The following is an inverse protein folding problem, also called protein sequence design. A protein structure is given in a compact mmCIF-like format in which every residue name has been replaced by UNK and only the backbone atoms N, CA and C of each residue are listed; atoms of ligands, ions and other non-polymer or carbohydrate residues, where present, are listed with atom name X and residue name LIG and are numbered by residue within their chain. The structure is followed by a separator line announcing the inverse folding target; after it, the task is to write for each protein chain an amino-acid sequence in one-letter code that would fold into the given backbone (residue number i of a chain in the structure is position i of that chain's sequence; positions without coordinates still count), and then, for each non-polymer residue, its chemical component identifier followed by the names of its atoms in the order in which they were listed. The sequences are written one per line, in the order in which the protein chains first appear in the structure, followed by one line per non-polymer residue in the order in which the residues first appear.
data_IF_647521934030
#
_entry.id   IF_647521934030
#
_cell.length_a   1.000
_cell.length_b   1.000
_cell.length_c   1.000
_cell.angle_alpha   90.00
_cell.angle_beta   90.00
_cell.angle_gamma   90.00
#
_symmetry.space_group_name_H-M   'P 1'
#
loop_
_entity.id
_entity.type
_entity.pdbx_description
1 polymer ?
#
# COMPACT_ATOMS: atom_id res chain seq x y z
N UNK A 1 13.92 -1.62 19.31
CA UNK A 1 14.26 -0.78 20.38
C UNK A 1 14.43 0.66 20.26
N UNK A 2 14.79 1.46 19.22
CA UNK A 2 14.46 2.71 19.29
C UNK A 2 13.50 3.30 18.84
N UNK A 3 12.44 2.39 17.46
CA UNK A 3 11.48 2.71 17.44
C UNK A 3 10.30 3.13 18.22
N UNK A 4 10.19 2.11 19.25
CA UNK A 4 9.25 1.50 20.50
C UNK A 4 9.61 2.90 21.69
N UNK A 5 11.00 2.92 21.76
CA UNK A 5 11.45 4.16 22.85
C UNK A 5 11.04 5.65 22.14
N UNK A 6 10.83 6.25 21.10
CA UNK A 6 10.55 7.11 20.35
C UNK A 6 8.76 6.95 20.49
N UNK A 7 7.94 6.04 20.92
CA UNK A 7 7.00 6.04 21.03
C UNK A 7 6.05 6.65 20.67
N UNK A 8 6.49 7.40 19.03
CA UNK A 8 5.90 8.25 17.75
C UNK A 8 4.78 7.36 17.37
N UNK A 9 3.24 8.15 17.36
CA UNK A 9 2.38 8.08 16.58
C UNK A 9 2.44 8.89 15.02
N UNK A 10 2.70 8.38 14.22
CA UNK A 10 2.62 9.04 12.95
C UNK A 10 1.44 9.02 11.88
N UNK A 11 0.21 9.14 12.45
CA UNK A 11 -1.11 9.23 11.41
C UNK A 11 -0.72 10.49 10.80
N UNK A 12 -0.62 11.41 11.15
CA UNK A 12 -0.06 12.63 9.82
C UNK A 12 1.25 13.26 9.72
N UNK A 13 1.55 14.04 9.04
CA UNK A 13 2.98 14.66 8.67
C UNK A 13 3.24 15.14 10.38
N UNK A 14 2.16 16.21 10.52
CA UNK A 14 2.42 17.16 11.66
C UNK A 14 2.99 16.03 13.31
N UNK A 15 2.22 15.04 13.40
CA UNK A 15 2.35 14.55 14.32
C UNK A 15 3.62 13.68 14.42
N UNK A 16 4.67 13.11 13.10
CA UNK A 16 6.09 12.67 13.39
C UNK A 16 6.32 13.47 11.57
N UNK A 17 7.21 14.34 11.45
CA UNK A 17 7.77 14.62 9.98
C UNK A 17 8.37 13.63 9.66
N UNK A 18 9.64 13.60 10.29
CA UNK A 18 10.81 12.84 10.26
C UNK A 18 10.33 11.40 9.70
N UNK A 19 9.65 10.87 10.56
CA UNK A 19 9.15 9.49 10.10
C UNK A 19 8.31 9.05 8.69
N UNK A 20 7.34 10.12 8.68
CA UNK A 20 6.88 10.26 6.98
C UNK A 20 8.12 10.37 6.20
N UNK A 21 8.79 11.24 5.83
CA UNK A 21 9.82 11.99 5.42
C UNK A 21 10.64 10.51 4.99
N UNK A 22 11.33 9.89 6.26
CA UNK A 22 12.17 8.78 6.36
C UNK A 22 11.46 7.45 5.47
N UNK A 23 10.11 7.21 5.72
CA UNK A 23 9.13 6.24 4.93
C UNK A 23 9.71 6.37 3.41
N UNK A 24 9.39 7.89 3.06
CA UNK A 24 9.37 7.93 1.67
C UNK A 24 11.07 7.65 1.01
N UNK A 25 11.77 8.40 1.42
CA UNK A 25 13.00 8.27 1.55
C UNK A 25 13.87 6.41 0.96
N UNK A 26 13.52 5.53 2.16
CA UNK A 26 13.52 4.30 2.07
C UNK A 26 12.69 3.60 1.06
N UNK A 27 11.84 3.85 0.87
CA UNK A 27 10.61 3.16 -0.20
C UNK A 27 11.42 3.82 -1.78
N UNK A 28 12.60 4.53 -1.69
CA UNK A 28 12.61 5.35 -2.72
C UNK A 28 14.13 4.53 -2.88
N UNK A 29 15.14 3.89 -1.85
CA UNK A 29 15.99 3.24 -2.05
C UNK A 29 15.43 2.10 -2.40
N UNK A 30 14.81 1.41 -1.93
CA UNK A 30 14.44 0.07 -1.99
C UNK A 30 13.10 0.38 -3.80
N UNK A 31 13.05 0.95 -4.12
CA UNK A 31 12.55 1.51 -5.64
C UNK A 31 13.78 1.12 -6.23
N UNK A 32 15.12 1.66 -6.54
CA UNK A 32 16.33 1.90 -7.01
C UNK A 32 17.18 0.45 -7.11
N UNK A 33 16.95 -0.13 -5.76
CA UNK A 33 17.46 -1.65 -5.53
C UNK A 33 16.85 -2.63 -6.50
N UNK A 34 15.30 -2.69 -6.29
CA UNK A 34 14.28 -3.43 -7.31
C UNK A 34 14.68 -2.59 -8.93
N UNK A 35 15.09 -1.72 -9.55
CA UNK A 35 15.00 -1.47 -10.51
C UNK A 35 13.76 -1.23 -11.16
N UNK A 36 12.61 -0.50 -10.54
CA UNK A 36 11.11 -0.08 -10.23
C UNK A 36 11.60 0.85 -11.47
N UNK A 37 10.14 0.70 -12.26
CA UNK A 37 9.50 2.19 -13.26
C UNK A 37 9.75 3.35 -12.31
N UNK A 38 10.11 4.30 -13.03
CA UNK A 38 9.68 5.96 -12.23
C UNK A 38 8.23 5.90 -11.82
N UNK A 39 7.41 5.23 -12.32
CA UNK A 39 6.16 5.85 -12.27
C UNK A 39 5.90 5.20 -10.89
N UNK A 40 6.47 4.59 -9.97
CA UNK A 40 6.71 3.89 -8.57
C UNK A 40 6.84 5.29 -7.42
N UNK A 41 7.86 6.02 -8.30
CA UNK A 41 8.87 6.96 -7.26
C UNK A 41 8.21 7.89 -6.59
N UNK A 42 8.14 8.39 -5.85
CA UNK A 42 7.27 9.64 -5.00
C UNK A 42 7.38 11.20 -5.38
N UNK A 43 8.89 11.36 -6.78
CA UNK A 43 9.23 12.18 -7.61
C UNK A 43 8.03 12.42 -9.09
N UNK A 44 7.35 11.53 -8.75
CA UNK A 44 6.40 11.13 -9.82
C UNK A 44 4.75 10.95 -9.60
N UNK A 45 3.71 10.57 -9.60
CA UNK A 45 2.22 10.37 -9.33
C UNK A 45 2.78 8.48 -8.98
N UNK A 46 3.62 8.12 -8.22
CA UNK A 46 3.53 7.25 -7.89
C UNK A 46 4.09 6.97 -6.37
N UNK A 47 4.46 6.20 -5.77
CA UNK A 47 5.00 6.21 -4.26
C UNK A 47 4.47 4.64 -3.57
N UNK A 48 5.48 4.52 -2.77
CA UNK A 48 5.25 3.20 -1.53
C UNK A 48 4.63 3.72 -0.22
N UNK A 49 4.78 2.49 0.56
CA UNK A 49 4.22 2.94 2.24
C UNK A 49 4.36 1.35 2.52
N UNK A 50 5.09 1.42 3.66
CA UNK A 50 5.75 0.28 4.85
C UNK A 50 4.18 -0.28 5.52
N UNK A 51 3.57 -1.59 5.18
CA UNK A 51 2.37 -1.99 5.78
C UNK A 51 3.45 -3.16 6.86
N UNK A 52 2.31 -3.30 7.88
CA UNK A 52 2.16 -4.59 9.08
C UNK A 52 2.58 -6.03 8.19
N UNK A 53 1.80 -5.97 7.38
CA UNK A 53 1.70 -7.48 6.47
C UNK A 53 0.88 -7.15 5.09
N UNK A 54 1.90 -8.33 4.84
CA UNK A 54 0.93 -8.47 3.00
C UNK A 54 -0.69 -8.32 2.61
N UNK A 55 -1.12 -8.88 3.88
CA UNK A 55 -2.69 -8.55 4.11
C UNK A 55 -3.55 -7.73 4.07
N UNK A 56 -2.17 -6.62 5.01
CA UNK A 56 -3.03 -4.93 4.98
C UNK A 56 -2.38 -4.50 3.74
N UNK A 57 -1.70 -4.79 3.01
CA UNK A 57 -1.35 -4.19 1.59
C UNK A 57 -2.60 -4.82 0.26
N UNK A 58 -3.03 -6.07 0.68
CA UNK A 58 -4.08 -6.82 -0.50
C UNK A 58 -4.78 -5.96 0.28
N UNK A 59 -5.85 -5.92 1.23
CA UNK A 59 -6.77 -4.95 1.78
C UNK A 59 -7.01 -3.45 0.76
N UNK A 60 -5.95 -2.57 1.02
CA UNK A 60 -5.46 -1.23 0.70
C UNK A 60 -6.01 -1.24 -0.96
N UNK A 61 -5.56 -2.57 -1.31
CA UNK A 61 -5.32 -2.52 -2.97
C UNK A 61 -6.33 -2.63 -3.57
N UNK A 62 -6.99 -3.33 -2.93
CA UNK A 62 -8.42 -4.03 -3.37
C UNK A 62 -9.45 -3.27 -2.89
N UNK A 63 -9.79 -2.79 -1.98
CA UNK A 63 -10.25 -1.38 -1.52
C UNK A 63 -10.15 -0.25 -2.95
N UNK A 64 -9.10 0.34 -3.03
CA UNK A 64 -8.54 1.26 -4.03
C UNK A 64 -9.30 0.72 -5.46
N UNK A 65 -9.01 -0.58 -5.75
CA UNK A 65 -9.51 -1.05 -7.12
C UNK A 65 -11.10 -1.32 -7.22
N UNK A 66 -11.32 -1.84 -5.60
CA UNK A 66 -13.17 -1.75 -5.54
C UNK A 66 -13.75 -0.41 -5.89
N UNK A 67 -13.41 0.32 -5.32
CA UNK A 67 -13.85 1.90 -5.26
C UNK A 67 -13.99 2.95 -6.54
N UNK A 68 -12.75 2.23 -7.34
CA UNK A 68 -12.55 3.02 -8.68
C UNK A 68 -13.17 2.34 -9.73
N UNK A 69 -13.79 0.86 -9.51
CA UNK A 69 -14.75 0.27 -10.18
C UNK A 69 -16.64 0.62 -10.06
N UNK A 70 -16.63 0.88 -8.86
CA UNK A 70 -17.95 1.14 -8.37
C UNK A 70 -18.33 2.84 -8.92
N UNK A 71 -17.05 3.57 -8.74
CA UNK A 71 -17.24 4.84 -9.38
C UNK A 71 -17.73 5.06 -10.58
N UNK A 72 -16.94 4.09 -11.67
CA UNK A 72 -16.66 4.20 -12.95
C UNK A 72 -18.40 3.34 -13.59
N UNK A 73 -18.67 2.51 -12.90
CA UNK A 73 -20.32 1.92 -13.74
C UNK A 73 -21.14 1.98 -12.46
N UNK A 74 -22.15 2.06 -12.25
CA UNK A 74 -23.44 1.20 -11.57
C UNK A 74 -23.05 -0.26 -11.55
N UNK A 75 -21.73 -0.51 -10.90
CA UNK A 75 -21.69 -2.07 -11.00
C UNK A 75 -21.92 -1.99 -9.27
N UNK A 76 -22.69 -3.32 -9.63
CA UNK A 76 -23.09 -4.00 -8.36
C UNK A 76 -21.94 -4.65 -7.69
N UNK A 77 -21.70 -4.50 -6.21
CA UNK A 77 -20.92 -5.21 -5.13
C UNK A 77 -20.86 -6.46 -5.52
N UNK A 78 -22.23 -7.10 -5.23
CA UNK A 78 -22.04 -8.54 -5.73
C UNK A 78 -21.34 -9.03 -7.12
N UNK A 79 -21.06 -8.40 -8.11
CA UNK A 79 -20.65 -8.61 -9.44
C UNK A 79 -19.06 -8.64 -9.77
N UNK A 80 -18.45 -8.14 -8.56
CA UNK A 80 -16.81 -7.98 -8.70
C UNK A 80 -16.24 -9.14 -8.46
N UNK A 81 -15.46 -9.53 -8.90
CA UNK A 81 -14.54 -10.96 -9.15
C UNK A 81 -13.19 -10.45 -9.10
N UNK A 82 -12.33 -11.26 -8.01
CA UNK A 82 -10.63 -11.19 -8.16
C UNK A 82 -9.70 -12.34 -8.94
N UNK A 83 -9.29 -12.56 -9.58
CA UNK A 83 -8.88 -13.57 -10.29
C UNK A 83 -7.18 -13.81 -9.37
N UNK A 84 -6.82 -14.97 -9.29
CA UNK A 84 -5.54 -15.45 -8.54
C UNK A 84 -5.09 -16.88 -8.84
N UNK A 85 -4.02 -16.89 -8.84
CA UNK A 85 -3.51 -18.70 -9.30
C UNK A 85 -3.91 -19.11 -7.69
N UNK A 86 -4.02 -20.88 -8.27
CA UNK A 86 -4.20 -22.07 -7.24
C UNK A 86 -2.98 -21.44 -6.57
N UNK A 87 -2.17 -21.05 -6.35
CA UNK A 87 -0.56 -20.95 -5.94
C UNK A 87 -0.45 -19.99 -4.84
N UNK A 88 -1.55 -19.00 -5.22
CA UNK A 88 -1.38 -17.70 -4.27
C UNK A 88 -2.00 -17.98 -2.75
N UNK A 89 -0.84 -17.13 -2.08
CA UNK A 89 -1.28 -17.25 -0.53
C UNK A 89 -2.35 -16.82 0.10
N UNK A 90 -2.89 -17.35 1.16
CA UNK A 90 -4.42 -17.17 1.47
C UNK A 90 -4.92 -16.06 1.74
N UNK A 91 -3.90 -15.14 2.28
CA UNK A 91 -3.91 -13.55 2.54
C UNK A 91 -4.71 -13.49 1.61
N UNK A 92 -4.78 -13.38 0.44
CA UNK A 92 -5.63 -12.59 -0.91
C UNK A 92 -6.36 -13.08 -0.65
N UNK A 93 -7.55 -14.29 -0.43
CA UNK A 93 -8.20 -14.55 -0.33
C UNK A 93 -9.03 -13.98 0.82
N UNK A 94 -8.22 -13.91 2.22
CA UNK A 94 -8.66 -13.56 3.34
C UNK A 94 -8.83 -12.00 3.45
N UNK A 95 -8.57 -11.22 2.05
CA UNK A 95 -8.66 -9.74 1.81
C UNK A 95 -9.80 -9.38 1.13
N UNK A 96 -10.20 -10.41 0.36
CA UNK A 96 -11.42 -10.47 -0.62
C UNK A 96 -12.59 -10.26 0.31
#
# INVERSE_FOLDING_TARGET
MLLTGFNSVGFNWLASPAATELEMVVMEWLLKLLQLPKSFSFSSDGGGVIHGSTCESFVCTLVAAREKKLSQREADLGKLVVYCSDQTYFSLQKAC
#
